data_IF_811847118080
#
_entry.id   IF_811847118080
#
_cell.length_a   1.000
_cell.length_b   1.000
_cell.length_c   1.000
_cell.angle_alpha   90.00
_cell.angle_beta   90.00
_cell.angle_gamma   90.00
#
_symmetry.space_group_name_H-M   'P 1'
#
loop_
_entity.id
_entity.type
_entity.pdbx_description
1 polymer ?
#
# COMPACT_ATOMS: atom_id res chain seq x y z
N UNK A 1 0.21 11.70 -15.13
CA UNK A 1 0.39 12.01 -14.01
C UNK A 1 1.72 12.05 -13.41
N UNK A 2 2.29 10.65 -12.63
CA UNK A 2 3.52 10.63 -12.36
C UNK A 2 4.75 10.46 -13.54
N UNK A 3 4.45 10.12 -14.86
CA UNK A 3 5.52 10.26 -15.98
C UNK A 3 5.47 11.56 -16.20
N UNK A 4 4.66 12.56 -15.95
CA UNK A 4 5.08 14.45 -15.90
C UNK A 4 5.37 14.98 -15.53
N UNK A 5 5.50 14.25 -14.01
CA UNK A 5 6.17 14.66 -12.78
C UNK A 5 7.33 15.11 -12.85
N UNK A 6 8.22 16.07 -12.35
CA UNK A 6 9.62 16.22 -12.22
C UNK A 6 10.52 15.57 -10.87
N UNK A 7 9.27 14.80 -10.25
CA UNK A 7 9.87 14.55 -8.95
C UNK A 7 8.56 13.71 -8.53
N UNK A 8 9.17 12.16 -7.77
CA UNK A 8 7.81 11.69 -6.83
C UNK A 8 6.91 12.58 -6.30
N UNK A 9 8.05 13.53 -5.40
CA UNK A 9 7.26 14.31 -4.84
C UNK A 9 6.26 15.35 -5.12
N UNK A 10 6.85 16.01 -6.37
CA UNK A 10 5.60 16.68 -7.64
C UNK A 10 4.45 16.17 -7.97
N UNK A 11 4.46 14.82 -7.92
CA UNK A 11 3.33 13.82 -8.43
C UNK A 11 2.21 14.77 -8.07
N UNK A 12 1.53 14.74 -8.87
CA UNK A 12 -0.46 15.02 -8.88
C UNK A 12 -1.39 14.10 -8.24
N UNK A 13 -0.85 13.51 -6.85
CA UNK A 13 -1.11 12.26 -6.08
C UNK A 13 -2.68 12.56 -6.17
N UNK A 14 -3.65 13.61 -5.87
CA UNK A 14 -4.86 13.77 -5.88
C UNK A 14 -5.33 13.50 -7.00
N UNK A 15 -4.61 13.82 -8.61
CA UNK A 15 -5.18 13.86 -9.73
C UNK A 15 -5.32 12.38 -10.09
N UNK A 16 -4.21 10.93 -9.46
CA UNK A 16 -3.95 10.04 -9.34
C UNK A 16 -5.06 9.13 -8.62
N UNK A 17 -5.33 9.95 -7.31
CA UNK A 17 -6.13 9.35 -6.15
C UNK A 17 -7.98 9.58 -7.21
N UNK A 18 -8.12 10.62 -7.70
CA UNK A 18 -9.36 10.71 -8.19
C UNK A 18 -9.71 9.83 -9.77
N UNK A 19 -8.66 9.56 -10.73
CA UNK A 19 -8.19 8.56 -11.71
C UNK A 19 -8.88 7.47 -11.08
N UNK A 20 -8.13 7.06 -9.99
CA UNK A 20 -8.24 5.65 -9.58
C UNK A 20 -9.77 5.50 -9.11
N UNK A 21 -10.57 6.37 -8.42
CA UNK A 21 -11.69 6.65 -7.83
C UNK A 21 -12.95 6.56 -9.35
N UNK A 22 -12.40 7.25 -10.00
CA UNK A 22 -13.32 6.93 -11.56
C UNK A 22 -13.10 5.72 -12.06
N UNK A 23 -12.12 5.06 -11.57
CA UNK A 23 -11.92 3.73 -12.37
C UNK A 23 -12.35 3.00 -11.85
N UNK A 24 -12.72 2.98 -10.30
CA UNK A 24 -13.80 2.11 -9.21
C UNK A 24 -14.87 2.12 -9.67
N UNK A 25 -15.53 3.00 -10.23
CA UNK A 25 -16.65 3.61 -10.54
C UNK A 25 -17.22 2.62 -12.30
N UNK A 26 -16.29 2.48 -12.54
CA UNK A 26 -16.38 1.83 -14.08
C UNK A 26 -16.45 0.39 -13.71
N UNK A 27 -15.12 -0.17 -13.17
CA UNK A 27 -14.85 -1.61 -13.22
C UNK A 27 -14.15 -1.85 -12.01
N UNK A 28 -15.09 -1.47 -10.67
CA UNK A 28 -14.74 -2.23 -9.45
C UNK A 28 -13.73 -3.23 -9.12
N UNK A 29 -12.82 -2.64 -8.17
CA UNK A 29 -11.81 -3.78 -8.20
C UNK A 29 -10.82 -3.64 -6.56
N UNK A 30 -10.69 -4.83 -5.36
CA UNK A 30 -9.96 -4.70 -4.33
C UNK A 30 -8.38 -3.61 -4.96
N UNK A 31 -7.60 -4.40 -6.25
CA UNK A 31 -6.80 -3.78 -6.37
C UNK A 31 -6.78 -3.03 -7.00
N UNK A 32 -7.35 -2.13 -7.59
CA UNK A 32 -7.65 -0.57 -8.00
C UNK A 32 -7.57 0.31 -6.71
N UNK A 33 -8.85 -0.31 -5.73
CA UNK A 33 -8.74 0.62 -4.34
C UNK A 33 -7.57 0.43 -3.62
N UNK A 34 -6.70 -0.65 -3.53
CA UNK A 34 -5.32 -0.32 -3.22
C UNK A 34 -4.35 0.85 -3.68
N UNK A 35 -3.93 0.88 -4.88
CA UNK A 35 -3.64 1.68 -5.93
C UNK A 35 -4.05 2.76 -5.24
N UNK A 36 -5.45 3.33 -5.38
CA UNK A 36 -5.63 4.67 -4.25
C UNK A 36 -5.16 4.84 -3.29
N UNK A 37 -5.41 3.86 -2.71
CA UNK A 37 -4.80 4.25 -0.89
C UNK A 37 -3.17 4.71 -1.08
N UNK A 38 -2.83 4.01 -1.52
CA UNK A 38 -1.25 4.65 -2.24
C UNK A 38 -1.18 6.21 -2.68
N UNK A 39 -2.09 6.04 -3.40
CA UNK A 39 -1.86 7.57 -3.76
C UNK A 39 -2.53 8.99 -2.96
N UNK A 40 -3.86 8.26 -2.12
CA UNK A 40 -4.36 9.02 -0.94
C UNK A 40 -3.53 9.36 0.19
N UNK A 41 -2.58 8.13 0.29
CA UNK A 41 -1.31 8.22 1.12
C UNK A 41 -0.08 9.42 0.57
N UNK A 42 0.46 8.97 -0.30
CA UNK A 42 1.30 10.24 -0.90
C UNK A 42 0.59 11.52 -0.79
N UNK A 43 -0.98 12.34 -0.98
CA UNK A 43 -1.58 13.18 -1.09
C UNK A 43 -1.75 13.55 0.35
N UNK A 44 -2.28 12.89 1.66
CA UNK A 44 -3.27 13.08 2.65
C UNK A 44 -2.50 12.37 3.78
N UNK A 45 -1.52 11.90 3.72
CA UNK A 45 -1.06 11.07 4.62
C UNK A 45 -0.78 9.47 4.75
N UNK A 46 -0.24 8.81 5.74
CA UNK A 46 -0.36 7.47 5.32
C UNK A 46 -1.64 6.67 6.30
N UNK A 47 -2.07 7.67 7.22
CA UNK A 47 -3.50 7.57 7.89
C UNK A 47 -4.24 7.20 6.74
N UNK A 48 -4.50 8.39 6.27
CA UNK A 48 -5.87 8.59 5.17
C UNK A 48 -5.82 7.22 4.24
N UNK A 49 -4.55 6.83 3.78
CA UNK A 49 -4.68 5.63 2.96
C UNK A 49 -5.08 4.46 3.62
N UNK A 50 -4.78 4.00 4.97
CA UNK A 50 -5.00 3.09 6.12
C UNK A 50 -6.52 3.20 6.09
N UNK A 51 -7.17 4.29 6.42
CA UNK A 51 -8.32 4.52 6.72
C UNK A 51 -9.64 3.94 5.15
N UNK A 52 -9.25 4.64 4.34
CA UNK A 52 -9.70 3.95 2.98
C UNK A 52 -9.53 2.20 2.89
N UNK A 53 -8.07 1.50 3.09
CA UNK A 53 -8.41 0.14 3.19
C UNK A 53 -9.27 -0.42 4.13
N UNK A 54 -9.13 0.24 5.69
CA UNK A 54 -10.03 -0.52 6.14
C UNK A 54 -11.77 -0.49 6.32
N UNK A 55 -11.75 0.19 5.10
CA UNK A 55 -13.46 0.39 4.58
C UNK A 55 -13.48 -0.92 3.77
N UNK A 56 -12.67 -1.25 3.03
CA UNK A 56 -13.24 -2.49 1.87
C UNK A 56 -12.96 -3.71 2.63
N UNK A 57 -14.42 -4.32 1.91
CA UNK A 57 -14.69 -5.69 1.89
C UNK A 57 -13.15 -6.16 1.14
N UNK A 58 -12.94 -7.17 2.15
CA UNK A 58 -12.04 -8.19 0.97
C UNK A 58 -12.50 -9.63 0.79
N UNK A 59 -12.33 -10.01 -0.47
CA UNK A 59 -12.78 -11.20 -0.50
C UNK A 59 -11.92 -11.97 -0.28
N UNK A 60 -12.49 -13.41 -0.18
CA UNK A 60 -11.74 -14.58 0.29
C UNK A 60 -10.14 -14.93 -0.73
N UNK A 61 -10.84 -14.67 -2.03
CA UNK A 61 -8.93 -15.06 -3.02
C UNK A 61 -8.07 -13.64 -2.66
N UNK A 62 -8.21 -12.17 -2.06
CA UNK A 62 -7.73 -11.73 -1.62
C UNK A 62 -6.48 -12.04 -0.20
N UNK A 63 -7.02 -13.42 0.38
CA UNK A 63 -6.63 -13.48 1.52
C UNK A 63 -5.54 -14.32 1.48
N UNK A 64 -4.24 -13.60 1.40
CA UNK A 64 -3.03 -14.26 1.22
C UNK A 64 -2.59 -13.23 0.18
N UNK A 65 -3.07 -12.13 -0.66
CA UNK A 65 -2.28 -11.44 -1.65
C UNK A 65 -1.28 -10.53 -0.71
N UNK A 66 -0.06 -11.39 -1.31
CA UNK A 66 1.20 -10.48 -0.63
C UNK A 66 1.07 -8.75 -0.77
N UNK A 67 0.93 -8.23 -1.90
CA UNK A 67 0.83 -6.75 -2.57
C UNK A 67 -0.14 -5.96 -1.53
N UNK A 68 -0.78 -6.79 -0.62
CA UNK A 68 -1.82 -6.06 -0.25
C UNK A 68 -1.32 -5.89 1.16
N UNK A 69 -0.81 -7.27 1.90
CA UNK A 69 -0.52 -7.01 3.35
C UNK A 69 1.00 -6.14 3.03
N UNK A 70 1.69 -6.19 1.75
CA UNK A 70 3.56 -5.32 1.90
C UNK A 70 2.42 -3.82 1.88
N UNK A 71 1.37 -3.81 1.07
CA UNK A 71 0.69 -2.02 1.12
C UNK A 71 0.53 -1.84 2.87
N UNK A 72 -0.11 -2.64 3.09
CA UNK A 72 -0.43 -2.17 5.04
C UNK A 72 0.84 -1.96 5.56
N UNK A 73 1.40 -3.10 5.44
CA UNK A 73 3.19 -2.85 6.26
C UNK A 73 3.79 -1.47 5.98
N UNK A 74 3.89 -0.98 4.63
CA UNK A 74 4.35 -0.19 4.31
C UNK A 74 3.50 1.27 4.67
N UNK A 75 2.32 1.35 4.61
CA UNK A 75 1.59 2.61 5.33
C UNK A 75 1.56 2.30 7.22
N UNK A 76 1.20 1.90 7.54
CA UNK A 76 1.55 1.30 9.20
C UNK A 76 2.99 1.99 9.59
N UNK A 77 3.75 1.83 8.92
CA UNK A 77 5.29 2.01 9.08
C UNK A 77 5.96 3.63 9.17
N UNK A 78 5.34 4.09 7.61
CA UNK A 78 4.99 5.57 7.99
C UNK A 78 4.21 6.43 8.53
N UNK A 79 3.27 5.40 8.99
CA UNK A 79 2.03 6.19 10.49
C UNK A 79 2.98 6.36 11.97
N UNK A 80 4.23 5.34 11.83
CA UNK A 80 4.95 5.19 13.46
C UNK A 80 3.99 3.62 13.82
N UNK A 81 3.09 3.12 12.79
CA UNK A 81 2.37 1.83 13.78
C UNK A 81 3.66 0.67 13.83
N UNK A 82 4.78 0.84 14.24
CA UNK A 82 5.92 -0.12 14.11
C UNK A 82 5.33 -2.18 14.05
N UNK A 83 4.41 -1.95 15.11
CA UNK A 83 3.79 -3.67 15.45
C UNK A 83 3.06 -4.11 14.38
N UNK A 84 1.99 -3.13 14.18
CA UNK A 84 1.30 -3.59 13.30
C UNK A 84 1.70 -3.52 11.34
N UNK A 85 2.80 -2.44 11.87
CA UNK A 85 4.22 -2.75 10.01
C UNK A 85 4.82 -4.28 10.11
N UNK A 86 5.24 -4.28 11.45
CA UNK A 86 5.96 -5.93 11.18
C UNK A 86 5.14 -7.16 11.38
N UNK A 87 3.95 -7.14 11.98
CA UNK A 87 2.87 -7.82 11.28
C UNK A 87 2.14 -8.42 9.95
N UNK A 88 2.06 -7.00 8.93
CA UNK A 88 1.51 -6.97 7.88
C UNK A 88 3.01 -7.34 6.87
N UNK A 89 4.21 -7.11 7.19
CA UNK A 89 5.01 -7.03 6.27
C UNK A 89 5.98 -8.89 6.52
N UNK A 90 5.73 -8.89 7.80
CA UNK A 90 5.66 -10.61 7.66
C UNK A 90 4.61 -11.70 7.31
N UNK A 91 3.78 -11.45 6.87
CA UNK A 91 2.26 -11.95 6.57
C UNK A 91 2.66 -11.65 4.59
N UNK A 92 3.24 -10.41 4.21
CA UNK A 92 3.66 -10.16 2.94
C UNK A 92 4.69 -11.39 2.87
N UNK A 93 5.55 -11.26 3.38
CA UNK A 93 7.09 -12.26 3.56
C UNK A 93 6.52 -13.47 2.80
N UNK A 94 5.62 -13.70 3.79
CA UNK A 94 4.85 -15.64 4.16
C UNK A 94 4.11 -15.87 2.36
N UNK A 95 3.65 -15.12 1.58
CA UNK A 95 3.11 -15.72 0.69
C UNK A 95 3.63 -14.53 -1.14
N UNK A 96 5.19 -13.92 -0.95
CA UNK A 96 5.17 -13.10 -1.56
C UNK A 96 6.42 -14.83 -2.75
N UNK A 97 5.78 -13.83 -3.92
CA UNK A 97 6.12 -15.06 -4.55
C UNK A 97 7.55 -15.39 -5.56
N UNK A 98 8.36 -14.78 -5.49
CA UNK A 98 9.51 -14.11 -5.50
C UNK A 98 10.64 -14.13 -4.80
N UNK A 99 12.03 -14.61 -4.82
CA UNK A 99 12.94 -14.14 -3.75
C UNK A 99 13.72 -12.64 -3.62
N UNK A 100 13.40 -12.12 -5.07
CA UNK A 100 13.33 -9.99 -4.81
C UNK A 100 12.56 -9.84 -4.41
N UNK A 101 11.01 -10.33 -4.18
CA UNK A 101 10.00 -9.44 -3.45
C UNK A 101 10.22 -10.40 -1.78
N UNK A 102 11.08 -11.16 -1.55
CA UNK A 102 11.28 -11.72 -0.45
C UNK A 102 12.47 -10.81 0.49
N UNK A 103 12.90 -10.34 -0.42
CA UNK A 103 14.03 -9.58 0.19
C UNK A 103 13.59 -8.14 0.20
N UNK A 104 13.03 -7.84 -0.35
CA UNK A 104 12.56 -6.50 -0.54
C UNK A 104 12.01 -6.11 0.84
N UNK A 105 11.34 -7.45 1.23
CA UNK A 105 10.16 -7.78 2.30
C UNK A 105 11.23 -7.48 3.87
N UNK A 106 11.85 -8.29 3.51
CA UNK A 106 13.26 -8.76 4.81
C UNK A 106 13.90 -7.79 5.04
N UNK A 107 14.61 -6.91 3.88
CA UNK A 107 14.72 -5.33 4.22
C UNK A 107 13.92 -4.20 5.26
N UNK A 108 12.32 -4.30 4.77
CA UNK A 108 11.86 -3.76 5.90
C UNK A 108 11.46 -3.84 7.14
N UNK A 109 11.52 -5.55 7.29
CA UNK A 109 11.19 -5.70 8.35
C UNK A 109 12.81 -5.02 9.15
N UNK A 110 13.47 -5.50 8.80
CA UNK A 110 15.05 -5.42 9.48
C UNK A 110 14.99 -3.82 9.58
N UNK A 111 14.44 -2.80 9.18
CA UNK A 111 14.49 -1.12 9.18
C UNK A 111 13.32 -0.70 10.46
N UNK A 112 12.68 -1.78 10.58
CA UNK A 112 11.95 -1.79 11.93
C UNK A 112 12.30 -2.08 12.89
N UNK A 113 13.84 -2.77 13.32
CA UNK A 113 14.30 -3.11 14.01
C UNK A 113 15.51 -2.43 15.25
N UNK A 114 15.93 -1.26 13.43
CA UNK A 114 17.08 -0.06 13.64
C UNK A 114 16.21 1.09 14.58
N UNK A 115 14.99 1.00 14.99
CA UNK A 115 14.33 2.42 15.52
C UNK A 115 14.28 2.38 16.75
#
# INVERSE_FOLDING_TARGET
>A
EHAFAPSFAQTRWKEIADLYAMLDHIAPSPLNAINRAVAIAEWQGPEAGLALLKAIERPPWLLGYYLWDAVLGELHRRAGHNEEARRYNERALASAPTDAERELLRRRLASLESL
#
